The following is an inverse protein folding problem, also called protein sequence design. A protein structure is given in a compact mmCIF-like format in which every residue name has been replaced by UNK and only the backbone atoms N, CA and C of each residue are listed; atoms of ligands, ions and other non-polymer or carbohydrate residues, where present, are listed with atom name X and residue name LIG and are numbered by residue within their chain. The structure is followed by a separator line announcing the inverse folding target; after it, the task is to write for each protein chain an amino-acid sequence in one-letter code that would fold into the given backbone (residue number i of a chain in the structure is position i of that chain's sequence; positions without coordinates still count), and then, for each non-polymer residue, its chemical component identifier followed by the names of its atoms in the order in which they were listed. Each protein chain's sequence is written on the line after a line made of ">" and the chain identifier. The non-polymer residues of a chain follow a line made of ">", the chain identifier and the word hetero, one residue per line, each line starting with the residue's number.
data_IF_748186685519
#
_entry.id   IF_748186685519
#
_cell.length_a   1.000
_cell.length_b   1.000
_cell.length_c   1.000
_cell.angle_alpha   90.00
_cell.angle_beta   90.00
_cell.angle_gamma   90.00
#
_symmetry.space_group_name_H-M   'P 1'
#
loop_
_entity.id
_entity.type
_entity.pdbx_description
1 polymer ?
#
# COMPACT_ATOMS: atom_id res chain seq x y z
N UNK A 1 -6.18 41.20 26.12
CA UNK A 1 -6.35 41.57 24.51
C UNK A 1 -5.18 41.62 24.02
N UNK A 2 -4.33 40.62 22.90
CA UNK A 2 -5.11 39.76 21.95
C UNK A 2 -4.39 38.94 21.48
N UNK A 3 -4.52 37.46 21.23
CA UNK A 3 -4.42 36.23 20.45
C UNK A 3 -2.81 35.81 20.24
N UNK A 4 -2.91 35.03 21.15
CA UNK A 4 -1.95 33.54 21.00
C UNK A 4 -2.82 32.72 19.89
N UNK A 5 -2.00 32.86 19.03
CA UNK A 5 -2.78 32.16 17.81
C UNK A 5 -1.11 32.18 16.25
N UNK A 6 -0.11 31.46 16.67
CA UNK A 6 -0.15 30.71 15.29
C UNK A 6 1.40 29.56 15.73
N UNK A 7 0.79 28.64 16.38
CA UNK A 7 1.43 27.00 15.67
C UNK A 7 0.72 25.97 15.26
N UNK A 8 -0.11 26.19 14.38
CA UNK A 8 -0.77 24.83 13.71
C UNK A 8 -0.14 24.64 12.61
N UNK A 9 0.74 25.27 11.80
CA UNK A 9 1.41 24.34 10.71
C UNK A 9 1.78 22.85 10.78
N UNK A 10 0.57 22.54 9.90
CA UNK A 10 0.61 21.28 9.32
C UNK A 10 1.72 19.98 9.66
N UNK A 11 0.58 19.12 10.60
CA UNK A 11 1.01 17.72 10.60
C UNK A 11 0.00 17.13 9.94
N UNK A 12 0.19 17.52 8.19
CA UNK A 12 -1.10 16.74 7.68
C UNK A 12 -0.26 15.41 7.01
N UNK A 13 -0.35 14.27 7.84
CA UNK A 13 0.68 13.54 7.38
C UNK A 13 0.18 12.68 6.34
N UNK A 14 -0.29 13.15 5.08
CA UNK A 14 0.17 12.21 3.82
C UNK A 14 0.36 10.60 3.60
N UNK A 15 -0.22 9.75 3.92
CA UNK A 15 0.15 8.20 3.75
C UNK A 15 -0.76 7.42 2.26
N UNK A 16 -0.22 7.81 1.32
CA UNK A 16 -0.90 7.72 0.06
C UNK A 16 0.35 6.30 -0.35
N UNK A 17 -0.54 4.93 -0.33
CA UNK A 17 0.27 3.70 -0.30
C UNK A 17 1.58 4.15 -0.28
N UNK A 18 2.28 4.72 0.82
CA UNK A 18 3.42 5.40 1.25
C UNK A 18 4.35 4.03 1.32
N UNK A 19 5.25 4.28 0.80
CA UNK A 19 7.02 3.55 1.63
C UNK A 19 7.14 3.61 2.90
N UNK A 20 5.95 4.31 3.62
CA UNK A 20 5.95 4.40 5.31
C UNK A 20 4.89 3.37 5.55
N UNK A 21 4.08 3.31 4.84
CA UNK A 21 3.00 2.48 5.38
C UNK A 21 3.92 0.54 5.24
N UNK A 22 4.09 0.36 4.54
CA UNK A 22 4.78 -1.08 4.24
C UNK A 22 5.96 -0.92 5.05
N UNK A 23 7.11 0.31 5.30
CA UNK A 23 7.64 -0.03 6.47
C UNK A 23 7.33 -0.18 7.50
N UNK A 24 5.89 0.36 8.14
CA UNK A 24 5.33 0.26 9.43
C UNK A 24 4.59 -1.15 9.31
N UNK A 25 4.05 -1.66 8.58
CA UNK A 25 3.64 -3.39 8.17
C UNK A 25 5.27 -4.07 8.37
N UNK A 26 5.82 -4.00 7.35
CA UNK A 26 7.28 -4.78 7.87
C UNK A 26 7.85 -4.59 9.30
N UNK A 27 7.91 -3.16 9.95
CA UNK A 27 8.42 -3.49 11.51
C UNK A 27 7.27 -3.96 12.26
N UNK A 28 6.12 -3.84 11.89
CA UNK A 28 4.99 -5.21 12.46
C UNK A 28 5.38 -6.47 12.97
N UNK A 29 5.53 -6.74 12.02
CA UNK A 29 5.59 -8.41 11.34
C UNK A 29 6.87 -8.82 12.11
N UNK A 30 8.16 -8.30 11.81
CA UNK A 30 9.41 -8.73 13.04
C UNK A 30 9.31 -9.76 13.40
N UNK A 31 8.26 -9.67 14.40
CA UNK A 31 7.93 -10.76 15.70
C UNK A 31 7.77 -11.37 15.36
N UNK A 32 6.91 -12.15 14.22
CA UNK A 32 6.07 -13.12 13.55
C UNK A 32 5.86 -13.15 11.95
N UNK A 33 6.98 -12.93 11.70
CA UNK A 33 7.71 -13.32 10.17
C UNK A 33 6.96 -14.47 9.76
N UNK A 34 5.81 -14.69 9.31
CA UNK A 34 4.94 -15.49 8.97
C UNK A 34 4.33 -14.61 7.33
N UNK A 35 3.52 -15.45 6.02
CA UNK A 35 2.59 -15.55 5.26
C UNK A 35 0.92 -15.19 5.83
N UNK A 36 0.30 -14.35 5.39
CA UNK A 36 -1.03 -14.19 6.27
C UNK A 36 -1.85 -15.60 5.62
N UNK A 37 -1.41 -15.68 4.62
CA UNK A 37 -2.58 -16.93 3.88
C UNK A 37 -1.95 -18.07 4.39
N UNK A 38 -0.61 -18.64 3.76
CA UNK A 38 -0.05 -20.02 3.89
C UNK A 38 0.66 -20.07 4.82
N UNK A 39 0.99 -19.24 5.70
CA UNK A 39 1.30 -18.94 7.21
C UNK A 39 2.74 -19.70 6.54
N UNK A 40 3.33 -19.10 5.40
CA UNK A 40 5.12 -19.55 5.59
C UNK A 40 6.12 -18.61 6.31
N UNK A 41 6.84 -19.48 6.99
CA UNK A 41 7.81 -18.24 7.64
C UNK A 41 8.67 -17.55 6.17
N UNK A 42 9.09 -16.61 6.61
CA UNK A 42 9.91 -15.41 5.64
C UNK A 42 10.79 -15.05 6.58
N UNK A 43 11.97 -15.05 5.82
CA UNK A 43 12.99 -13.80 6.30
C UNK A 43 13.48 -12.58 5.52
N UNK A 44 13.47 -11.28 6.20
CA UNK A 44 13.28 -10.11 5.10
C UNK A 44 12.43 -10.13 4.05
N UNK A 45 12.75 -10.56 3.07
CA UNK A 45 11.85 -11.11 2.24
C UNK A 45 11.76 -12.17 1.06
N UNK A 46 12.93 -13.01 1.87
CA UNK A 46 12.59 -14.22 1.23
C UNK A 46 11.47 -15.19 1.76
N UNK A 47 10.60 -15.56 0.87
CA UNK A 47 9.31 -16.75 1.79
C UNK A 47 10.20 -18.18 1.82
N UNK A 48 10.05 -19.14 2.96
CA UNK A 48 10.54 -20.17 3.46
C UNK A 48 9.02 -21.24 2.13
N UNK A 49 9.06 -21.62 1.38
CA UNK A 49 7.92 -22.45 0.36
C UNK A 49 7.90 -23.80 1.23
N UNK A 50 9.45 -24.50 1.76
CA UNK A 50 9.25 -25.49 2.11
C UNK A 50 8.71 -26.15 3.48
N UNK A 51 8.88 -24.77 4.45
CA UNK A 51 7.95 -24.50 5.79
C UNK A 51 6.37 -24.40 5.79
N UNK A 52 6.11 -24.41 4.90
CA UNK A 52 4.68 -24.59 4.37
C UNK A 52 3.99 -25.51 3.64
N UNK A 53 4.76 -26.25 3.09
CA UNK A 53 3.94 -27.18 2.13
C UNK A 53 3.82 -26.60 0.61
N UNK A 54 4.21 -25.36 0.30
CA UNK A 54 4.19 -25.00 -0.81
C UNK A 54 5.03 -24.90 -2.02
N UNK A 55 5.86 -26.37 -1.97
CA UNK A 55 6.99 -26.68 -2.71
C UNK A 55 6.99 -26.54 -4.63
N UNK A 56 5.48 -26.76 -4.39
CA UNK A 56 4.89 -26.67 -5.76
C UNK A 56 4.96 -25.51 -6.60
N UNK A 57 4.59 -24.69 -5.78
CA UNK A 57 5.20 -23.03 -6.38
C UNK A 57 6.68 -22.84 -6.64
N UNK A 58 8.19 -23.65 -6.45
CA UNK A 58 9.26 -23.50 -6.37
C UNK A 58 9.77 -22.99 -7.46
N UNK A 59 9.27 -23.23 -8.80
CA UNK A 59 9.72 -22.61 -9.73
C UNK A 59 8.77 -21.85 -10.22
N UNK A 60 8.50 -21.12 -9.56
CA UNK A 60 7.49 -19.43 -9.67
C UNK A 60 8.15 -18.39 -9.07
N UNK A 61 9.04 -17.73 -9.59
CA UNK A 61 10.22 -16.80 -8.47
C UNK A 61 9.58 -15.50 -8.11
N UNK A 62 8.10 -15.44 -8.25
CA UNK A 62 7.30 -14.37 -7.49
C UNK A 62 7.11 -15.46 -5.88
N UNK A 63 7.11 -16.56 -5.91
CA UNK A 63 6.62 -16.60 -4.67
C UNK A 63 7.52 -16.98 -3.73
N UNK A 64 8.68 -16.58 -4.04
CA UNK A 64 10.16 -16.91 -3.18
C UNK A 64 9.90 -15.28 -2.47
N UNK A 65 9.48 -14.24 -2.85
CA UNK A 65 9.22 -13.01 -2.43
C UNK A 65 7.86 -12.63 -1.39
N UNK A 66 8.12 -11.67 -0.59
CA UNK A 66 6.74 -11.12 0.72
C UNK A 66 6.08 -9.94 -0.53
N UNK A 67 5.20 -9.86 -0.87
CA UNK A 67 4.34 -8.96 -1.31
C UNK A 67 3.07 -8.36 -0.08
N UNK A 68 2.87 -7.20 -0.06
CA UNK A 68 1.61 -6.39 0.90
C UNK A 68 0.85 -6.66 0.14
N UNK A 69 0.11 -7.35 1.03
CA UNK A 69 -1.52 -7.47 0.16
C UNK A 69 -2.56 -6.47 0.82
N UNK A 70 -3.45 -6.11 -0.41
CA UNK A 70 -4.47 -5.15 0.24
C UNK A 70 -5.81 -6.20 0.97
N UNK A 71 -6.19 -6.69 2.18
CA UNK A 71 -7.23 -7.37 2.58
C UNK A 71 -8.39 -7.17 1.32
N UNK A 72 -8.97 -5.74 0.83
CA UNK A 72 -10.06 -5.48 -0.14
C UNK A 72 -8.64 -5.18 -1.40
N UNK A 73 -9.08 -5.47 -2.52
CA UNK A 73 -8.65 -5.39 -3.17
C UNK A 73 -8.83 -3.47 -3.47
N UNK A 74 -7.70 -2.51 -4.11
CA UNK A 74 -7.68 -1.52 -4.07
C UNK A 74 -8.87 -0.92 -5.00
N UNK A 75 -8.94 -1.59 -6.17
CA UNK A 75 -10.14 -1.75 -7.29
C UNK A 75 -11.37 -1.55 -7.19
N UNK A 76 -11.69 -2.53 -5.54
CA UNK A 76 -13.70 -2.34 -5.27
C UNK A 76 -13.37 -0.95 -4.36
N UNK A 77 -12.95 -0.65 -3.98
CA UNK A 77 -13.20 0.53 -3.42
C UNK A 77 -13.15 1.78 -4.16
N UNK A 78 -11.66 1.78 -4.63
CA UNK A 78 -11.25 2.74 -5.88
C UNK A 78 -11.87 3.13 -7.15
N UNK A 79 -12.71 2.13 -8.05
CA UNK A 79 -13.68 2.28 -8.85
C UNK A 79 -14.33 3.66 -8.38
N UNK A 80 -15.62 3.76 -7.01
CA UNK A 80 -15.90 4.71 -6.78
C UNK A 80 -15.88 6.29 -6.86
N UNK A 81 -14.48 6.48 -6.99
CA UNK A 81 -13.57 7.75 -6.72
C UNK A 81 -13.23 7.84 -8.26
N UNK A 82 -13.90 9.70 -8.40
CA UNK A 82 -13.76 10.37 -9.39
C UNK A 82 -12.12 10.33 -10.59
N UNK A 83 -11.18 10.13 -9.22
CA UNK A 83 -9.96 9.84 -10.14
C UNK A 83 -9.56 8.27 -10.67
N UNK A 84 -9.89 7.77 -10.37
CA UNK A 84 -10.20 6.17 -11.21
C UNK A 84 -11.25 6.19 -11.87
N UNK A 85 -12.43 7.03 -12.22
CA UNK A 85 -13.08 6.63 -13.53
C UNK A 85 -12.51 7.64 -14.69
N UNK A 86 -11.95 9.00 -14.01
CA UNK A 86 -12.08 9.99 -15.04
C UNK A 86 -10.22 10.69 -15.25
N UNK A 87 -9.87 10.50 -16.33
CA UNK A 87 -8.58 11.17 -16.62
C UNK A 87 -8.22 12.49 -15.87
N UNK A 88 -7.75 12.19 -14.85
CA UNK A 88 -7.47 14.10 -13.71
C UNK A 88 -5.92 14.23 -13.62
N UNK A 89 -5.44 13.27 -14.02
CA UNK A 89 -3.80 13.31 -13.63
C UNK A 89 -2.86 13.32 -14.69
N UNK A 90 -2.05 14.19 -15.35
CA UNK A 90 -0.78 14.71 -15.97
C UNK A 90 0.20 13.74 -15.97
N UNK A 91 0.94 13.12 -17.30
CA UNK A 91 2.53 12.37 -16.74
C UNK A 91 3.15 13.97 -17.24
N UNK A 92 4.49 13.62 -17.55
CA UNK A 92 5.51 14.31 -17.98
C UNK A 92 5.84 14.49 -19.50
N UNK A 93 4.81 13.37 -20.29
CA UNK A 93 4.73 13.90 -21.81
C UNK A 93 3.19 14.67 -22.24
N UNK A 94 2.68 15.22 -21.05
CA UNK A 94 1.26 15.89 -20.96
C UNK A 94 0.11 14.72 -21.41
N UNK A 95 0.30 13.24 -21.17
CA UNK A 95 -0.64 12.36 -21.11
C UNK A 95 -1.28 12.51 -20.38
N UNK A 96 -2.93 12.18 -20.08
CA UNK A 96 -3.51 12.29 -19.14
C UNK A 96 -3.76 10.94 -18.52
N UNK A 97 -4.03 10.96 -17.61
CA UNK A 97 -4.54 9.47 -17.16
C UNK A 97 -5.14 9.08 -15.66
N UNK A 98 -5.67 8.58 -15.46
CA UNK A 98 -6.39 7.79 -13.77
C UNK A 98 -6.16 6.64 -13.47
N UNK A 99 -7.18 6.40 -12.74
CA UNK A 99 -6.87 4.79 -12.02
C UNK A 99 -6.07 4.90 -10.95
N UNK A 100 -5.50 3.88 -9.75
CA UNK A 100 -4.70 3.74 -8.85
C UNK A 100 -3.67 4.82 -8.74
N UNK A 101 -3.00 5.10 -9.83
CA UNK A 101 -1.35 5.85 -9.80
C UNK A 101 -2.13 7.29 -9.54
N UNK A 102 -3.34 7.79 -10.40
CA UNK A 102 -3.77 8.86 -9.95
C UNK A 102 -4.74 9.22 -8.82
N UNK A 103 -5.63 8.40 -8.78
CA UNK A 103 -6.04 8.74 -6.89
C UNK A 103 -4.82 8.48 -5.91
N UNK A 104 -3.96 7.65 -5.69
CA UNK A 104 -2.86 8.24 -4.65
C UNK A 104 -1.90 9.47 -5.04
N UNK A 105 -1.70 9.80 -6.33
CA UNK A 105 -1.48 11.23 -6.42
C UNK A 105 -2.24 11.99 -5.82
N UNK A 106 -3.73 12.21 -5.92
CA UNK A 106 -4.67 13.63 -6.38
C UNK A 106 -5.76 13.26 -4.90
N UNK A 107 -5.98 12.39 -4.59
CA UNK A 107 -7.34 11.87 -3.70
C UNK A 107 -6.64 11.40 -1.95
N UNK A 108 -6.84 12.39 -1.43
CA UNK A 108 -6.38 12.39 0.23
C UNK A 108 -6.91 11.34 0.91
N UNK A 109 -8.43 10.86 0.61
CA UNK A 109 -9.78 9.62 1.11
C UNK A 109 -9.50 8.80 0.52
N UNK A 110 -8.88 8.45 -0.82
CA UNK A 110 -8.07 7.09 -1.26
C UNK A 110 -7.41 6.69 -0.70
N UNK A 111 -6.06 7.64 -0.75
CA UNK A 111 -4.73 7.58 0.17
C UNK A 111 -5.01 6.87 1.50
N UNK A 112 -5.81 7.83 2.54
CA UNK A 112 -6.52 6.97 3.76
C UNK A 112 -6.96 5.50 3.76
N UNK A 113 -7.67 5.32 3.10
CA UNK A 113 -8.29 3.51 2.39
C UNK A 113 -7.34 2.70 2.18
N UNK A 114 -6.62 3.28 1.26
CA UNK A 114 -5.00 2.41 1.28
C UNK A 114 -3.91 1.93 2.38
N UNK A 115 -4.08 2.87 3.11
CA UNK A 115 -3.26 2.64 4.12
C UNK A 115 -3.64 1.26 5.45
N UNK A 116 -5.26 1.40 5.66
CA UNK A 116 -5.90 0.83 6.35
C UNK A 116 -5.95 -0.95 6.56
N UNK A 117 -5.62 -0.93 5.04
CA UNK A 117 -6.24 -2.49 4.05
C UNK A 117 -4.85 -2.81 3.55
N UNK A 118 -3.86 -3.37 4.56
CA UNK A 118 -2.47 -3.69 4.17
C UNK A 118 -1.79 -4.68 5.17
#
# INVERSE_FOLDING_TARGET
>A
MLRFLLLLCCITSSYAQSPQAKKIASQLFQQHPQTIYCQCNYKEKYVDLANCNMQAAEAIKRAHSIEWEHIMAAQHFGRQFECWRTPLCENSRARMYKGRKCCEKIDKRFQHVVLYNL
#
